data_IF_174972130071
#
_entry.id   IF_174972130071
#
_cell.length_a   1.000
_cell.length_b   1.000
_cell.length_c   1.000
_cell.angle_alpha   90.00
_cell.angle_beta   90.00
_cell.angle_gamma   90.00
#
_symmetry.space_group_name_H-M   'P 1'
#
loop_
_entity.id
_entity.type
_entity.pdbx_description
1 polymer ?
#
# COMPACT_ATOMS: atom_id res chain seq x y z
N UNK A 1 19.59 -11.00 16.31
CA UNK A 1 18.64 -11.53 15.22
C UNK A 1 18.44 -11.02 14.21
N UNK A 2 17.56 -9.79 14.79
CA UNK A 2 16.98 -8.63 13.83
C UNK A 2 17.94 -8.11 13.01
N UNK A 3 19.23 -7.76 13.12
CA UNK A 3 20.39 -7.44 12.24
C UNK A 3 20.77 -8.09 11.09
N UNK A 4 20.66 -9.42 11.05
CA UNK A 4 20.70 -10.65 10.04
C UNK A 4 19.38 -10.55 9.17
N UNK A 5 18.17 -10.43 10.06
CA UNK A 5 17.05 -10.44 8.94
C UNK A 5 16.88 -8.98 8.21
N UNK A 6 17.12 -8.18 8.80
CA UNK A 6 17.33 -6.79 8.18
C UNK A 6 18.05 -6.25 6.47
N UNK A 7 19.38 -7.42 7.14
CA UNK A 7 20.62 -7.35 6.10
C UNK A 7 19.76 -8.08 4.81
N UNK A 8 19.27 -9.10 5.50
CA UNK A 8 18.75 -10.42 4.37
C UNK A 8 17.75 -9.43 3.43
N UNK A 9 17.06 -8.55 3.94
CA UNK A 9 15.74 -7.78 3.15
C UNK A 9 16.12 -7.01 2.14
N UNK A 10 17.61 -6.61 2.70
CA UNK A 10 17.63 -5.23 2.20
C UNK A 10 18.54 -5.59 0.48
N UNK A 11 19.50 -6.67 0.66
CA UNK A 11 20.16 -7.05 0.17
C UNK A 11 19.18 -7.41 -1.59
N UNK A 12 19.22 -6.88 -2.68
CA UNK A 12 18.80 -7.14 -3.91
C UNK A 12 18.91 -8.45 -4.27
N UNK A 13 17.86 -9.08 -4.71
CA UNK A 13 18.14 -10.20 -4.91
C UNK A 13 18.36 -10.88 -6.36
N UNK A 14 19.46 -11.60 -6.85
CA UNK A 14 19.83 -12.11 -8.17
C UNK A 14 19.04 -12.70 -9.21
N UNK A 15 17.99 -13.36 -8.51
CA UNK A 15 17.50 -13.93 -8.69
C UNK A 15 16.09 -13.26 -8.86
N UNK A 16 15.16 -12.69 -9.90
CA UNK A 16 13.56 -11.86 -10.13
C UNK A 16 12.34 -13.09 -9.93
N UNK A 17 13.04 -14.63 -10.28
CA UNK A 17 11.73 -15.32 -9.32
C UNK A 17 11.58 -15.94 -8.04
N UNK A 18 12.58 -15.80 -7.34
CA UNK A 18 12.29 -15.95 -5.57
C UNK A 18 11.61 -14.48 -5.24
N UNK A 19 12.28 -13.44 -6.04
CA UNK A 19 11.37 -12.48 -5.23
C UNK A 19 10.45 -12.27 -5.36
N UNK A 20 10.10 -12.52 -6.82
CA UNK A 20 8.54 -12.29 -7.63
C UNK A 20 7.37 -12.81 -6.62
N UNK A 21 7.55 -13.84 -6.00
CA UNK A 21 6.01 -14.14 -5.56
C UNK A 21 5.94 -13.05 -4.19
N UNK A 22 7.01 -13.03 -3.71
CA UNK A 22 6.99 -11.99 -2.66
C UNK A 22 6.65 -10.64 -2.81
N UNK A 23 6.78 -10.18 -3.80
CA UNK A 23 6.45 -8.99 -4.88
C UNK A 23 4.99 -8.91 -4.87
N UNK A 24 4.28 -9.74 -5.73
CA UNK A 24 2.99 -10.63 -5.67
C UNK A 24 2.00 -10.38 -4.35
N UNK A 25 2.85 -11.17 -3.65
CA UNK A 25 1.67 -11.38 -2.50
C UNK A 25 1.75 -10.06 -1.42
N UNK A 26 2.55 -9.18 -1.54
CA UNK A 26 2.71 -7.55 -1.17
C UNK A 26 1.87 -6.61 -1.87
N UNK A 27 2.23 -6.93 -3.23
CA UNK A 27 1.03 -6.04 -4.02
C UNK A 27 -0.37 -6.07 -4.01
N UNK A 28 -1.00 -7.25 -4.08
CA UNK A 28 -1.80 -7.60 -4.19
C UNK A 28 -2.29 -7.54 -2.69
N UNK A 29 -2.29 -7.85 -1.48
CA UNK A 29 -2.86 -7.36 -0.70
C UNK A 29 -2.48 -6.12 -0.15
N UNK A 30 -1.03 -5.63 0.16
CA UNK A 30 -0.85 -4.17 0.44
C UNK A 30 -1.21 -3.27 -0.74
N UNK A 31 -1.48 -3.64 -1.95
CA UNK A 31 -1.77 -2.56 -2.68
C UNK A 31 -3.38 -2.31 -1.63
N UNK A 32 -4.60 -3.50 -1.87
CA UNK A 32 -5.57 -3.49 -1.51
C UNK A 32 -5.87 -2.81 -0.10
N UNK A 33 -5.02 -2.86 1.12
CA UNK A 33 -5.02 -2.47 2.28
C UNK A 33 -4.78 -0.89 2.01
N UNK A 34 -3.69 -0.90 0.83
CA UNK A 34 -3.52 0.79 0.91
C UNK A 34 -5.02 1.71 0.19
N UNK A 35 -5.45 1.16 -0.87
CA UNK A 35 -6.34 1.77 -1.77
C UNK A 35 -7.69 1.52 -0.74
N UNK A 36 -8.11 0.75 0.00
CA UNK A 36 -9.21 1.15 1.14
C UNK A 36 -9.11 1.91 2.00
N UNK A 37 -7.88 2.13 2.73
CA UNK A 37 -7.58 3.31 3.92
C UNK A 37 -7.50 4.18 3.07
N UNK A 38 -7.15 4.67 1.39
CA UNK A 38 -7.02 5.72 0.68
C UNK A 38 -8.44 6.28 0.76
N UNK A 39 -9.18 5.12 0.22
CA UNK A 39 -10.64 5.28 -0.36
C UNK A 39 -11.39 6.30 1.38
N UNK A 40 -11.27 5.62 2.43
CA UNK A 40 -12.17 5.59 3.66
C UNK A 40 -11.62 7.54 3.64
N UNK A 41 -10.11 7.56 4.03
CA UNK A 41 -9.39 9.02 3.95
C UNK A 41 -10.21 10.09 3.23
N UNK A 42 -10.24 9.85 2.11
CA UNK A 42 -10.92 10.43 0.93
C UNK A 42 -12.41 10.77 1.44
N UNK A 43 -13.05 9.98 1.34
CA UNK A 43 -14.34 9.87 1.97
C UNK A 43 -14.71 11.26 3.28
N UNK A 44 -14.04 10.90 4.19
CA UNK A 44 -13.96 11.76 5.50
C UNK A 44 -13.18 13.26 5.07
N UNK A 45 -12.45 13.30 4.34
CA UNK A 45 -11.26 14.52 4.36
C UNK A 45 -12.48 15.48 2.96
N UNK A 46 -13.49 14.99 1.92
CA UNK A 46 -13.59 15.51 0.88
C UNK A 46 -14.65 16.59 1.29
N UNK A 47 -14.48 17.65 0.99
CA UNK A 47 -15.35 18.81 1.36
C UNK A 47 -16.89 19.08 0.40
N UNK A 48 -17.37 18.00 0.45
CA UNK A 48 -18.63 17.52 -0.05
C UNK A 48 -19.52 16.62 0.84
N UNK A 49 -20.90 16.25 0.30
CA UNK A 49 -21.85 15.63 1.21
C UNK A 49 -21.06 14.17 1.01
N UNK A 50 -21.41 13.75 2.25
CA UNK A 50 -21.18 12.05 2.24
C UNK A 50 -21.49 10.98 1.37
N UNK A 51 -22.45 11.52 0.65
CA UNK A 51 -23.50 10.40 -0.10
C UNK A 51 -22.70 10.48 -1.46
N UNK A 52 -22.32 12.06 -1.89
CA UNK A 52 -20.98 11.83 -3.19
C UNK A 52 -19.74 11.75 -2.58
N UNK A 53 -19.49 11.88 -1.88
CA UNK A 53 -17.97 11.41 -1.50
C UNK A 53 -17.72 9.82 -1.01
N UNK A 54 -18.59 9.40 -1.40
CA UNK A 54 -18.46 7.52 -0.98
C UNK A 54 -19.02 7.13 -2.30
N UNK A 55 -19.38 7.48 -3.38
CA UNK A 55 -19.89 7.66 -4.36
C UNK A 55 -17.85 7.28 -5.24
N UNK A 56 -17.42 8.33 -4.79
CA UNK A 56 -16.36 8.99 -6.30
C UNK A 56 -15.54 8.27 -5.13
N UNK A 57 -15.30 7.42 -4.13
CA UNK A 57 -14.37 7.15 -3.30
C UNK A 57 -14.24 5.27 -4.10
N UNK A 58 -15.56 5.12 -4.03
CA UNK A 58 -15.76 3.85 -4.49
C UNK A 58 -15.49 3.27 -5.96
N UNK A 59 -15.68 4.49 -6.86
CA UNK A 59 -15.06 4.73 -8.25
C UNK A 59 -13.76 4.47 -8.79
N UNK A 60 -12.96 5.55 -7.61
CA UNK A 60 -11.35 5.76 -7.75
C UNK A 60 -10.75 4.17 -7.12
N UNK A 61 -11.41 3.65 -6.10
CA UNK A 61 -11.04 2.47 -5.37
C UNK A 61 -9.85 1.39 -6.58
N UNK A 62 -10.83 0.69 -7.41
CA UNK A 62 -10.16 -0.06 -7.89
C UNK A 62 -8.75 0.32 -9.09
N UNK A 63 -9.02 1.96 -9.17
CA UNK A 63 -7.58 2.26 -9.89
C UNK A 63 -6.62 2.96 -8.97
N UNK A 64 -7.49 3.21 -7.79
CA UNK A 64 -5.77 3.33 -6.87
C UNK A 64 -5.17 1.89 -6.31
N UNK A 65 -5.92 0.87 -6.13
CA UNK A 65 -5.56 -0.39 -6.03
C UNK A 65 -5.00 -0.45 -7.30
N UNK A 66 -4.90 -0.88 -8.29
CA UNK A 66 -3.90 -0.91 -9.90
C UNK A 66 -2.46 -0.02 -9.26
N UNK A 67 -2.66 1.65 -9.16
CA UNK A 67 -1.85 2.07 -9.67
C UNK A 67 -0.86 1.32 -7.83
N UNK A 68 -1.04 1.35 -6.66
CA UNK A 68 -0.85 0.64 -5.31
C UNK A 68 0.23 -0.34 -5.66
N UNK A 69 -0.28 -1.43 -6.26
CA UNK A 69 -0.34 -2.81 -6.92
C UNK A 69 1.28 -2.49 -7.68
N UNK A 70 0.97 -1.54 -8.63
CA UNK A 70 1.76 -1.52 -9.81
C UNK A 70 3.49 -0.87 -8.87
N UNK A 71 3.39 -0.08 -7.87
CA UNK A 71 4.07 0.73 -7.40
C UNK A 71 4.79 -0.12 -6.45
N UNK A 72 3.90 -0.93 -5.78
CA UNK A 72 4.81 -2.30 -4.95
C UNK A 72 5.27 -3.48 -5.85
N UNK A 73 4.61 -3.95 -6.68
CA UNK A 73 5.45 -4.76 -7.62
C UNK A 73 6.89 -4.61 -8.26
N UNK A 74 6.85 -2.90 -8.64
CA UNK A 74 8.39 -2.69 -9.17
C UNK A 74 9.35 -2.50 -8.09
N UNK A 75 8.81 -3.02 -6.75
CA UNK A 75 10.14 -2.88 -5.99
C UNK A 75 11.50 -3.70 -6.39
N UNK A 76 12.44 -2.84 -5.88
CA UNK A 76 13.73 -4.14 -6.19
C UNK A 76 14.03 -4.77 -5.02
N UNK A 77 13.88 -4.72 -4.00
CA UNK A 77 14.41 -5.99 -2.56
C UNK A 77 12.86 -5.70 -2.18
N UNK A 78 12.77 -7.18 -1.05
CA UNK A 78 11.92 -7.47 -0.47
C UNK A 78 11.52 -6.25 0.55
N UNK A 79 12.42 -5.74 1.29
CA UNK A 79 12.97 -4.02 2.00
C UNK A 79 11.78 -3.16 1.41
N UNK A 80 12.32 -3.05 0.53
CA UNK A 80 11.50 -1.91 -0.33
C UNK A 80 10.23 -2.43 -0.98
N UNK A 81 9.25 -3.57 -0.83
CA UNK A 81 8.51 -3.91 -1.39
C UNK A 81 7.55 -3.84 -0.07
N UNK A 82 7.73 -4.38 1.23
CA UNK A 82 7.54 -3.51 2.48
C UNK A 82 6.98 -2.83 2.71
N UNK A 83 8.34 -1.52 2.40
CA UNK A 83 7.80 -0.35 2.99
C UNK A 83 7.19 0.52 1.96
N UNK A 84 6.93 0.11 0.52
CA UNK A 84 6.46 0.52 -0.01
C UNK A 84 4.42 0.49 0.76
N UNK A 85 4.29 -0.50 1.13
CA UNK A 85 2.82 -1.22 1.72
C UNK A 85 2.94 -0.34 3.25
N UNK A 86 3.73 -0.53 4.08
CA UNK A 86 3.50 -0.56 5.46
C UNK A 86 3.65 1.62 5.82
N UNK A 87 4.75 2.23 4.59
CA UNK A 87 4.09 3.71 4.88
C UNK A 87 3.17 4.47 4.47
N UNK A 88 2.29 3.88 3.31
CA UNK A 88 1.25 4.28 3.17
C UNK A 88 0.13 4.25 4.09
N UNK A 89 0.35 2.74 4.17
CA UNK A 89 -0.62 2.04 5.37
C UNK A 89 -0.76 2.88 6.69
N UNK A 90 0.52 3.02 7.32
CA UNK A 90 0.36 4.10 8.65
C UNK A 90 0.21 5.16 8.49
N UNK A 91 0.44 6.22 7.17
CA UNK A 91 -0.03 7.66 7.14
C UNK A 91 -1.66 7.24 6.96
N UNK A 92 -1.94 6.51 6.50
CA UNK A 92 -3.52 6.38 6.20
C UNK A 92 -3.99 6.23 7.76
N UNK A 93 -3.46 5.19 8.06
CA UNK A 93 -4.18 5.02 9.47
C UNK A 93 -4.03 5.87 10.65
N UNK A 94 -3.23 6.38 10.63
CA UNK A 94 -2.67 7.58 11.48
C UNK A 94 -3.73 8.96 11.29
N UNK A 95 -3.77 9.23 9.74
CA UNK A 95 -4.85 10.06 9.54
C UNK A 95 -6.39 9.60 9.76
N UNK A 96 -6.69 8.99 9.59
CA UNK A 96 -8.11 8.29 10.22
C UNK A 96 -8.33 8.58 11.99
N UNK A 97 -7.32 7.62 12.41
CA UNK A 97 -7.22 7.92 13.71
C UNK A 97 -7.46 9.36 14.58
N UNK A 98 -6.61 10.33 13.51
CA UNK A 98 -7.07 11.76 14.36
C UNK A 98 -8.11 12.88 13.49
N UNK A 99 -8.53 12.04 12.46
CA UNK A 99 -10.25 12.38 12.03
C UNK A 99 -11.60 11.97 12.54
N UNK A 100 -11.18 10.65 13.27
CA UNK A 100 -12.49 10.23 14.12
C UNK A 100 -11.84 10.06 15.41
#
# INVERSE_FOLDING_TARGET
MFKKIYNYLIIPEKDGKRIGLFRIFCSIFGGFIVAYLGMTTFALVAPMEVKEAAIISIMINTFTWALATTWIALSISRFQALYRFIVPTTIFSITLIILY
#
